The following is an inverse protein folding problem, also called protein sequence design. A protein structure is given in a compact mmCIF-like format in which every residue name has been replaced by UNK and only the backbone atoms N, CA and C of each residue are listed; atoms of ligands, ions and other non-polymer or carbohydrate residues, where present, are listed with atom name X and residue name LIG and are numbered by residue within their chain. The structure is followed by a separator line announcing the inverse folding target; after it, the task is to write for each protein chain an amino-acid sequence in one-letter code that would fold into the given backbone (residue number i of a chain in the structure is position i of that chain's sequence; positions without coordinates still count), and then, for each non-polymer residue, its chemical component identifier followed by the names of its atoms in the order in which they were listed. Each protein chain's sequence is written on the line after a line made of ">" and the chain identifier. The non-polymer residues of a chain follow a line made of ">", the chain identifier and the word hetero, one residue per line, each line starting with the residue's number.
data_IF_326159381950
#
_entry.id   IF_326159381950
#
_cell.length_a   1.000
_cell.length_b   1.000
_cell.length_c   1.000
_cell.angle_alpha   90.00
_cell.angle_beta   90.00
_cell.angle_gamma   90.00
#
_symmetry.space_group_name_H-M   'P 1'
#
loop_
_entity.id
_entity.type
_entity.pdbx_description
1 polymer ?
#
# COMPACT_ATOMS: atom_id res chain seq x y z
N UNK A 1 16.08 -4.11 12.50
CA UNK A 1 14.74 -4.09 13.76
C UNK A 1 13.85 -3.26 12.79
N UNK A 2 12.50 -3.80 12.78
CA UNK A 2 10.97 -3.59 12.62
C UNK A 2 11.29 -2.42 13.56
N UNK A 3 10.55 -1.07 13.30
CA UNK A 3 10.19 0.28 14.43
C UNK A 3 8.84 0.89 14.09
N UNK A 4 7.93 0.38 14.87
CA UNK A 4 6.23 0.42 14.91
C UNK A 4 5.50 -0.67 15.50
N UNK A 5 4.34 0.06 16.29
CA UNK A 5 3.53 -0.71 16.66
C UNK A 5 2.24 -1.33 15.85
N UNK A 6 2.18 -2.26 15.36
CA UNK A 6 1.12 -3.08 14.79
C UNK A 6 0.51 -4.21 15.68
N UNK A 7 -1.36 -4.02 15.50
CA UNK A 7 -1.94 -4.95 16.31
C UNK A 7 -1.30 -6.51 15.82
N UNK A 8 -1.16 -7.37 16.88
CA UNK A 8 -0.49 -8.59 16.58
C UNK A 8 -1.48 -9.49 15.73
N UNK A 9 -2.34 -9.40 15.19
CA UNK A 9 -3.39 -10.30 14.20
C UNK A 9 -3.31 -8.83 12.91
N UNK A 10 -3.20 -7.79 12.48
CA UNK A 10 -3.87 -7.51 11.72
C UNK A 10 -2.44 -7.41 10.54
N UNK A 11 -2.72 -7.36 9.13
CA UNK A 11 -1.58 -7.42 8.00
C UNK A 11 -0.81 -6.06 8.67
N UNK A 12 0.46 -5.55 8.64
CA UNK A 12 1.55 -5.15 8.30
C UNK A 12 1.92 -4.81 7.17
N UNK A 13 2.27 -3.17 6.81
CA UNK A 13 2.50 -2.77 5.79
C UNK A 13 4.13 -2.39 6.09
N UNK A 14 5.16 -2.51 5.08
CA UNK A 14 6.87 -2.28 5.71
C UNK A 14 7.14 -1.48 4.18
N UNK A 15 7.60 -0.27 4.44
CA UNK A 15 8.39 0.34 3.58
C UNK A 15 10.15 0.27 3.68
N UNK A 16 10.80 0.00 2.52
CA UNK A 16 12.13 -0.13 2.66
C UNK A 16 12.58 1.10 1.38
N UNK A 17 13.92 1.56 1.86
CA UNK A 17 14.84 2.15 1.15
C UNK A 17 15.98 1.88 1.11
N UNK A 18 16.87 1.97 0.33
CA UNK A 18 18.21 1.75 0.23
C UNK A 18 18.82 2.67 -1.06
N UNK A 19 20.43 3.47 -0.66
CA UNK A 19 20.72 3.74 -1.98
C UNK A 19 22.02 3.23 -2.11
N UNK A 20 22.49 2.44 -3.35
CA UNK A 20 23.70 2.21 -3.73
C UNK A 20 24.67 3.02 -3.57
N UNK A 21 25.78 2.21 -3.26
CA UNK A 21 27.49 3.14 -3.36
C UNK A 21 27.33 3.16 -5.05
N UNK A 22 27.80 4.13 -6.08
CA UNK A 22 28.20 4.21 -7.57
C UNK A 22 28.98 3.46 -7.66
N UNK A 23 28.03 2.67 -8.92
CA UNK A 23 28.52 1.87 -9.52
C UNK A 23 28.29 0.34 -8.92
N UNK A 24 27.42 0.17 -8.26
CA UNK A 24 27.26 -0.85 -7.55
C UNK A 24 25.43 -1.15 -7.53
N UNK A 25 24.97 -0.51 -8.33
CA UNK A 25 22.96 0.00 -8.39
C UNK A 25 22.87 -1.80 -9.01
N UNK A 26 23.50 -2.27 -10.19
CA UNK A 26 23.10 -3.49 -10.53
C UNK A 26 23.36 -4.97 -9.52
N UNK A 27 24.45 -4.73 -8.71
CA UNK A 27 25.03 -5.59 -7.55
C UNK A 27 23.35 -5.52 -6.71
N UNK A 28 23.44 -4.38 -6.07
CA UNK A 28 21.72 -4.18 -5.62
C UNK A 28 20.81 -4.83 -5.80
N UNK A 29 20.42 -3.91 -7.21
CA UNK A 29 19.24 -4.51 -7.68
C UNK A 29 19.14 -6.27 -7.88
N UNK A 30 20.40 -7.24 -8.13
CA UNK A 30 19.78 -8.32 -8.48
C UNK A 30 20.19 -8.49 -6.54
N UNK A 31 20.92 -8.12 -5.91
CA UNK A 31 20.31 -8.97 -4.32
C UNK A 31 18.93 -8.59 -4.03
N UNK A 32 18.11 -7.16 -4.22
CA UNK A 32 16.69 -6.97 -3.77
C UNK A 32 15.99 -8.04 -4.84
N UNK A 33 16.53 -8.33 -5.80
CA UNK A 33 15.31 -9.58 -7.03
C UNK A 33 15.54 -10.67 -5.81
N UNK A 34 16.69 -11.15 -5.77
CA UNK A 34 16.78 -12.61 -5.36
C UNK A 34 16.00 -12.41 -3.57
N UNK A 35 15.88 -11.53 -2.59
CA UNK A 35 15.08 -11.17 -1.63
C UNK A 35 13.80 -11.08 -2.02
N UNK A 36 13.15 -10.39 -3.46
CA UNK A 36 11.86 -10.95 -4.06
C UNK A 36 11.38 -12.45 -3.84
N UNK A 37 12.27 -13.10 -4.63
CA UNK A 37 12.21 -14.34 -5.16
C UNK A 37 11.62 -14.96 -4.04
N UNK A 38 12.48 -15.13 -3.07
CA UNK A 38 12.45 -15.84 -1.91
C UNK A 38 11.31 -15.41 -1.05
N UNK A 39 10.67 -14.30 -1.34
CA UNK A 39 9.82 -13.64 -0.64
C UNK A 39 8.51 -13.99 -1.05
N UNK A 40 8.72 -13.96 -2.53
CA UNK A 40 7.35 -14.22 -2.76
C UNK A 40 6.56 -15.65 -2.29
N UNK A 41 7.15 -16.58 -1.99
CA UNK A 41 7.09 -17.93 -1.95
C UNK A 41 7.01 -18.05 -0.42
N UNK A 42 7.21 -16.85 0.22
CA UNK A 42 6.75 -17.10 2.02
C UNK A 42 5.20 -16.96 2.18
N UNK A 43 4.86 -18.26 2.90
CA UNK A 43 3.39 -18.21 3.21
C UNK A 43 3.07 -16.90 4.18
N UNK A 44 3.93 -16.03 4.77
CA UNK A 44 3.17 -14.87 5.67
C UNK A 44 3.44 -13.54 4.65
N UNK A 45 3.71 -13.76 3.52
CA UNK A 45 3.78 -12.69 2.59
C UNK A 45 2.39 -12.32 1.66
N UNK A 46 2.16 -10.99 1.64
CA UNK A 46 0.92 -10.52 0.84
C UNK A 46 1.27 -10.39 -0.53
N UNK A 47 2.53 -9.13 -0.27
CA UNK A 47 2.62 -8.67 -1.40
C UNK A 47 4.25 -7.84 -1.58
N UNK A 48 5.03 -7.93 -2.26
CA UNK A 48 6.54 -7.54 -2.58
C UNK A 48 6.72 -6.89 -3.83
N UNK A 49 6.90 -5.96 -3.52
CA UNK A 49 7.17 -4.85 -5.21
C UNK A 49 8.44 -4.23 -4.65
N UNK A 50 9.48 -3.68 -5.53
CA UNK A 50 10.79 -3.19 -5.56
C UNK A 50 10.67 -1.99 -6.66
N UNK A 51 10.31 -0.97 -6.67
CA UNK A 51 10.57 0.40 -7.37
C UNK A 51 11.79 0.76 -7.38
N UNK A 52 12.58 1.20 -8.56
CA UNK A 52 14.47 1.82 -8.85
C UNK A 52 13.49 3.21 -9.24
N UNK A 53 14.02 4.22 -8.30
CA UNK A 53 13.69 5.92 -8.10
C UNK A 53 14.23 6.23 -9.87
N UNK A 54 13.22 7.07 -10.66
CA UNK A 54 13.86 7.36 -12.30
C UNK A 54 14.50 8.44 -12.06
N UNK A 55 14.99 9.64 -10.72
CA UNK A 55 15.44 10.54 -10.68
C UNK A 55 16.76 10.59 -10.57
N UNK A 56 17.28 8.92 -9.29
CA UNK A 56 18.41 8.42 -8.91
C UNK A 56 18.24 7.39 -9.42
N UNK A 57 19.24 6.22 -10.23
CA UNK A 57 19.08 4.97 -10.95
C UNK A 57 19.91 4.21 -9.63
N UNK A 58 20.48 4.91 -8.81
CA UNK A 58 21.08 3.70 -7.66
C UNK A 58 19.77 3.73 -6.06
N UNK A 59 19.01 5.06 -6.64
CA UNK A 59 17.88 4.73 -5.17
C UNK A 59 16.92 3.78 -5.49
N UNK A 60 16.25 2.70 -4.51
CA UNK A 60 15.90 1.36 -4.69
C UNK A 60 14.72 1.66 -3.63
N UNK A 61 13.40 1.65 -3.44
CA UNK A 61 11.83 1.53 -2.28
C UNK A 61 11.43 0.41 -2.60
N UNK A 62 10.94 -0.43 -1.55
CA UNK A 62 10.74 -1.94 -1.64
C UNK A 62 9.05 -1.31 -1.00
N UNK A 63 8.28 -1.69 -1.13
CA UNK A 63 6.93 -2.16 -0.18
C UNK A 63 6.68 -3.46 0.00
N UNK A 64 6.18 -3.76 0.89
CA UNK A 64 5.82 -4.84 1.62
C UNK A 64 4.60 -5.42 2.51
N UNK A 65 3.70 -6.58 2.79
CA UNK A 65 2.58 -6.40 2.96
C UNK A 65 2.66 -7.90 3.29
N UNK A 66 2.31 -7.72 4.78
CA UNK A 66 2.40 -9.06 5.92
C UNK A 66 1.51 -9.39 6.25
N UNK A 67 0.64 -10.58 6.42
CA UNK A 67 0.21 -11.23 6.86
C UNK A 67 -0.50 -10.60 8.64
N UNK A 68 0.90 -10.84 9.27
CA UNK A 68 1.00 -10.53 10.65
C UNK A 68 2.73 -10.50 11.04
N UNK A 69 2.59 -9.19 12.15
CA UNK A 69 4.46 -8.51 12.12
C UNK A 69 5.20 -9.88 12.60
N UNK A 70 4.57 -10.98 13.28
CA UNK A 70 5.49 -12.04 13.53
C UNK A 70 5.89 -12.88 12.20
N UNK A 71 5.49 -13.06 11.26
CA UNK A 71 5.36 -13.59 10.18
C UNK A 71 6.63 -12.93 9.24
N UNK A 72 6.69 -11.65 9.13
CA UNK A 72 7.85 -10.70 8.66
C UNK A 72 8.59 -10.44 9.86
N UNK A 73 9.00 -10.66 10.63
CA UNK A 73 9.70 -10.78 12.13
C UNK A 73 10.38 -12.01 11.89
N UNK A 74 10.26 -13.11 11.27
CA UNK A 74 10.12 -14.40 10.94
C UNK A 74 11.09 -14.86 9.82
N UNK A 75 10.58 -13.81 8.68
CA UNK A 75 11.07 -13.87 7.59
C UNK A 75 12.43 -13.63 8.04
N UNK A 76 12.35 -12.28 8.11
CA UNK A 76 13.87 -10.72 8.26
C UNK A 76 14.85 -11.67 9.27
N UNK A 77 14.55 -13.25 10.01
CA UNK A 77 15.45 -13.44 10.67
C UNK A 77 16.01 -15.04 10.22
N UNK A 78 15.81 -15.17 8.82
CA UNK A 78 16.03 -16.43 8.11
C UNK A 78 17.25 -16.08 7.70
N UNK A 79 18.53 -17.21 7.67
CA UNK A 79 19.62 -16.77 7.42
C UNK A 79 19.96 -16.47 5.90
N UNK A 80 18.99 -17.06 5.17
CA UNK A 80 19.06 -16.45 3.94
C UNK A 80 18.64 -15.09 3.76
N UNK A 81 17.24 -14.70 4.35
CA UNK A 81 17.16 -13.48 4.32
C UNK A 81 18.31 -12.14 5.26
N UNK A 82 19.21 -12.54 6.12
CA UNK A 82 19.76 -12.10 6.97
C UNK A 82 20.93 -12.11 6.06
N UNK A 83 21.79 -13.05 5.72
CA UNK A 83 22.99 -13.12 4.51
C UNK A 83 22.88 -11.84 3.41
N UNK A 84 21.43 -12.08 2.73
CA UNK A 84 21.69 -11.04 1.70
C UNK A 84 21.16 -9.58 2.19
N UNK A 85 20.47 -9.64 3.16
CA UNK A 85 20.33 -8.09 3.69
C UNK A 85 21.82 -7.51 4.05
N UNK A 86 22.63 -8.10 4.39
CA UNK A 86 23.81 -8.11 4.82
C UNK A 86 24.84 -7.66 3.34
N UNK A 87 24.65 -8.32 2.56
CA UNK A 87 25.25 -8.27 0.85
C UNK A 87 24.97 -6.60 0.67
N UNK A 88 23.40 -6.79 0.55
CA UNK A 88 22.88 -5.36 0.35
C UNK A 88 23.61 -3.88 0.89
N UNK A 89 23.55 -4.49 2.38
CA UNK A 89 24.11 -3.44 3.30
C UNK A 89 26.16 -2.45 2.53
N UNK A 90 26.61 -3.92 2.35
CA UNK A 90 28.32 -3.57 1.98
C UNK A 90 27.88 -3.11 0.54
N UNK A 91 26.60 -3.23 -0.33
CA UNK A 91 27.01 -2.20 -1.60
C UNK A 91 26.07 -1.09 -1.50
N UNK A 92 25.59 -0.50 0.06
CA UNK A 92 24.80 0.38 0.18
C UNK A 92 25.42 1.70 0.85
N UNK A 93 25.39 3.05 -0.19
CA UNK A 93 25.66 3.89 0.24
C UNK A 93 24.95 4.64 1.68
N UNK A 94 23.06 4.77 1.32
CA UNK A 94 22.47 4.33 2.00
C UNK A 94 22.06 3.13 2.78
N UNK A 95 22.15 2.66 3.81
CA UNK A 95 21.93 1.15 4.21
C UNK A 95 20.56 0.82 3.95
N UNK A 96 20.09 -0.25 3.81
CA UNK A 96 18.58 -0.46 3.66
C UNK A 96 18.31 -0.76 4.90
N UNK A 97 16.79 0.37 5.03
CA UNK A 97 16.28 0.47 6.06
C UNK A 97 14.77 -0.08 5.86
N UNK A 98 13.99 -0.63 6.73
CA UNK A 98 12.99 -1.18 6.94
C UNK A 98 11.73 -0.30 7.90
N UNK A 99 10.47 0.16 7.18
CA UNK A 99 10.17 0.68 7.95
C UNK A 99 8.60 0.12 8.16
N UNK A 100 8.21 0.19 9.79
CA UNK A 100 6.52 -0.34 9.57
C UNK A 100 5.68 0.92 9.12
N UNK A 101 4.79 0.61 8.57
CA UNK A 101 3.94 1.73 8.08
C UNK A 101 2.02 1.93 8.88
N UNK A 102 1.76 2.27 9.49
CA UNK A 102 0.52 2.92 9.59
C UNK A 102 -0.51 3.02 8.46
N UNK A 103 -0.86 1.92 7.96
CA UNK A 103 -1.54 2.19 6.88
C UNK A 103 -3.06 2.69 7.37
N UNK A 104 -3.90 4.05 7.00
CA UNK A 104 -4.80 4.05 7.23
C UNK A 104 -5.94 4.08 6.12
N UNK A 105 -6.63 3.26 5.99
CA UNK A 105 -7.77 2.91 4.89
C UNK A 105 -8.87 4.36 4.77
N UNK A 106 -8.64 4.83 4.40
CA UNK A 106 -10.01 6.25 4.02
C UNK A 106 -10.83 5.44 2.70
N UNK A 107 -11.77 5.05 4.02
CA UNK A 107 -12.95 4.61 2.99
C UNK A 107 -13.84 5.80 3.33
N UNK A 108 -13.97 7.33 2.74
CA UNK A 108 -14.37 8.04 2.31
C UNK A 108 -15.83 7.70 1.67
N UNK A 109 -16.60 7.03 2.19
CA UNK A 109 -18.36 7.04 0.93
C UNK A 109 -18.30 7.92 0.46
N UNK A 110 -18.47 8.74 -0.45
CA UNK A 110 -18.90 9.90 -0.86
C UNK A 110 -20.43 10.21 -0.31
N UNK A 111 -20.01 11.22 0.15
CA UNK A 111 -21.90 11.82 0.95
C UNK A 111 -22.56 11.28 -0.31
N UNK A 112 -23.72 10.95 -0.34
CA UNK A 112 -24.83 10.53 -0.93
C UNK A 112 -25.28 12.12 -1.69
N UNK A 113 -25.56 11.96 -2.82
CA UNK A 113 -26.14 13.15 -3.79
C UNK A 113 -27.24 13.98 -2.71
N UNK A 114 -27.41 15.37 -2.86
CA UNK A 114 -28.37 15.72 -1.95
C UNK A 114 -29.83 15.61 -2.87
N UNK A 115 -30.97 14.92 -1.87
CA UNK A 115 -32.11 14.35 -2.65
C UNK A 115 -32.68 15.57 -3.18
N UNK A 116 -32.73 15.57 -4.52
CA UNK A 116 -33.88 16.98 -5.06
C UNK A 116 -35.02 16.58 -4.98
N UNK A 117 -35.38 18.18 -4.41
CA UNK A 117 -37.10 18.23 -3.64
C UNK A 117 -37.40 17.85 -4.73
N UNK A 118 -39.27 17.13 -4.86
CA UNK A 118 -39.74 17.34 -6.11
C UNK A 118 -40.09 18.74 -6.21
N UNK A 119 -40.28 19.32 -7.15
CA UNK A 119 -41.08 20.41 -7.91
C UNK A 119 -42.49 19.85 -7.62
N UNK A 120 -42.91 21.51 -6.34
CA UNK A 120 -44.16 21.84 -6.44
C UNK A 120 -45.07 21.70 -7.81
N UNK A 121 -46.00 20.91 -8.18
CA UNK A 121 -46.67 21.09 -8.98
C UNK A 121 -47.52 21.99 -9.18
N UNK A 122 -47.61 23.41 -9.64
CA UNK A 122 -48.86 24.31 -9.25
C UNK A 122 -50.23 23.68 -9.66
N UNK A 123 -51.22 24.07 -8.86
CA UNK A 123 -52.59 23.52 -8.61
C UNK A 123 -52.96 24.42 -9.79
N UNK A 124 -53.41 23.71 -11.21
CA UNK A 124 -53.76 24.53 -12.34
C UNK A 124 -55.31 23.93 -12.64
N UNK A 125 -56.52 24.30 -11.84
CA UNK A 125 -58.18 24.33 -12.32
C UNK A 125 -57.97 23.76 -13.36
N UNK A 126 -59.18 23.09 -13.43
CA UNK A 126 -60.42 22.64 -14.02
C UNK A 126 -61.36 22.05 -13.72
N UNK A 127 -62.58 22.47 -13.22
CA UNK A 127 -63.85 21.88 -13.21
C UNK A 127 -64.93 22.36 -14.07
N UNK A 128 -65.32 21.31 -14.82
CA UNK A 128 -66.77 21.49 -15.44
C UNK A 128 -67.81 21.34 -14.95
N UNK A 129 -68.76 22.23 -14.98
CA UNK A 129 -70.18 22.58 -14.54
C UNK A 129 -70.96 21.89 -15.63
N UNK A 130 -71.90 20.92 -14.71
CA UNK A 130 -73.20 20.53 -16.10
C UNK A 130 -74.76 21.34 -15.60
N UNK A 131 -74.88 21.68 -16.52
CA UNK A 131 -75.83 22.67 -16.44
C UNK A 131 -77.00 22.45 -16.38
N UNK A 132 -77.93 23.50 -15.95
CA UNK A 132 -79.46 23.66 -15.39
C UNK A 132 -80.34 24.13 -16.60
N UNK A 133 -81.44 23.16 -17.38
CA UNK A 133 -82.72 23.79 -17.34
C UNK A 133 -83.90 22.58 -17.12
N UNK A 134 -85.01 23.27 -17.08
CA UNK A 134 -86.50 22.85 -17.85
C UNK A 134 -86.80 21.26 -18.18
#
# INVERSE_FOLDING_TARGET
>A
MLTGAAGACAPVYVCGEVTATLGAEDTVWGLLNVLLERTRYDPGNLGYEIFRDAGDLGHFLIQQTWKTPQLAERHLRSAAVSWCITRIQEAAHIPLRLTVCDVHRGHSKPAPPPLRSPLSTPAGVWAPSPGSSC
#
